data_IF_577957483403
#
_entry.id   IF_577957483403
#
_cell.length_a   1.000
_cell.length_b   1.000
_cell.length_c   1.000
_cell.angle_alpha   90.00
_cell.angle_beta   90.00
_cell.angle_gamma   90.00
#
_symmetry.space_group_name_H-M   'P 1'
#
loop_
_entity.id
_entity.type
_entity.pdbx_description
1 polymer ?
#
# COMPACT_ATOMS: atom_id res chain seq x y z
N UNK A 1 -53.50 -7.28 19.26
CA UNK A 1 -52.86 -6.11 18.87
C UNK A 1 -51.89 -6.91 17.63
N UNK A 2 -52.52 -6.51 16.49
CA UNK A 2 -51.97 -7.62 15.35
C UNK A 2 -51.98 -5.93 14.26
N UNK A 3 -50.62 -5.46 13.54
CA UNK A 3 -50.40 -4.60 12.86
C UNK A 3 -49.68 -5.50 11.53
N UNK A 4 -50.57 -5.09 10.41
CA UNK A 4 -50.28 -5.39 8.98
C UNK A 4 -49.46 -4.47 8.77
N UNK A 5 -48.36 -4.88 7.41
CA UNK A 5 -47.86 -4.07 6.75
C UNK A 5 -47.96 -2.89 6.23
N UNK A 6 -47.37 -1.94 5.77
CA UNK A 6 -47.71 -0.64 5.26
C UNK A 6 -47.12 -0.63 3.41
N UNK A 7 -47.97 0.35 2.96
CA UNK A 7 -47.77 0.47 1.21
C UNK A 7 -48.43 0.26 0.16
N UNK A 8 -49.49 0.28 0.35
CA UNK A 8 -50.43 0.14 -1.06
C UNK A 8 -51.14 1.86 -1.64
N UNK A 9 -51.43 2.07 -2.99
CA UNK A 9 -52.39 2.97 -3.38
C UNK A 9 -51.39 4.15 -3.90
N UNK A 10 -51.16 4.86 -5.14
CA UNK A 10 -52.12 4.48 -6.27
C UNK A 10 -51.26 5.70 -7.62
N UNK A 11 -51.03 4.86 -8.95
CA UNK A 11 -50.69 6.03 -9.75
C UNK A 11 -52.16 6.33 -10.63
N UNK A 12 -52.54 7.28 -10.53
CA UNK A 12 -53.31 7.77 -11.88
C UNK A 12 -54.22 8.56 -11.61
N UNK A 13 -54.73 9.26 -12.99
CA UNK A 13 -54.19 10.52 -14.00
C UNK A 13 -55.43 11.41 -14.35
N UNK A 14 -55.34 12.31 -15.08
CA UNK A 14 -55.86 12.95 -16.34
C UNK A 14 -57.00 14.48 -15.66
N UNK A 15 -56.68 15.24 -16.60
CA UNK A 15 -57.73 16.31 -17.66
C UNK A 15 -57.17 18.11 -17.23
N UNK A 16 -56.98 18.45 -18.07
CA UNK A 16 -58.01 19.21 -19.32
C UNK A 16 -58.36 20.55 -18.46
N UNK A 17 -58.44 21.71 -19.47
CA UNK A 17 -57.94 22.21 -20.67
C UNK A 17 -58.13 23.46 -20.80
N UNK A 18 -57.95 24.82 -21.33
CA UNK A 18 -58.40 25.50 -22.18
C UNK A 18 -57.18 26.51 -22.17
N UNK A 19 -57.57 27.39 -23.55
CA UNK A 19 -56.99 28.39 -24.19
C UNK A 19 -55.64 28.61 -25.09
N UNK A 20 -56.30 28.46 -26.18
CA UNK A 20 -55.95 28.95 -27.46
C UNK A 20 -55.34 30.34 -28.07
N UNK A 21 -54.49 30.73 -28.57
CA UNK A 21 -54.41 31.30 -29.45
C UNK A 21 -53.03 31.52 -30.43
N UNK A 22 -53.42 31.36 -31.62
CA UNK A 22 -52.15 30.99 -33.05
C UNK A 22 -52.33 32.48 -33.99
N UNK A 23 -51.44 32.56 -34.93
CA UNK A 23 -49.67 32.68 -35.02
C UNK A 23 -49.35 33.20 -36.10
N UNK A 24 -47.97 34.07 -36.22
CA UNK A 24 -47.32 34.74 -37.17
C UNK A 24 -46.14 34.56 -37.62
N UNK A 25 -45.01 33.75 -38.52
CA UNK A 25 -44.23 33.48 -38.99
C UNK A 25 -44.13 34.47 -40.19
N UNK A 26 -42.92 35.09 -40.77
CA UNK A 26 -41.32 34.39 -40.92
C UNK A 26 -40.48 35.51 -40.94
N UNK A 27 -39.28 34.75 -40.77
CA UNK A 27 -37.56 34.60 -41.49
C UNK A 27 -36.83 35.33 -41.91
N UNK A 28 -35.89 34.96 -42.27
CA UNK A 28 -34.65 35.85 -41.84
C UNK A 28 -33.78 36.82 -43.14
N UNK A 29 -33.00 37.82 -42.58
CA UNK A 29 -32.14 38.29 -43.19
C UNK A 29 -30.49 39.24 -42.93
N UNK A 30 -30.11 39.47 -43.53
CA UNK A 30 -28.24 39.11 -43.58
C UNK A 30 -27.49 40.06 -43.32
N UNK A 31 -26.54 40.00 -42.52
CA UNK A 31 -25.13 40.77 -42.93
C UNK A 31 -24.64 41.94 -42.66
N UNK A 32 -23.55 42.63 -42.04
CA UNK A 32 -22.80 43.54 -41.28
C UNK A 32 -22.18 44.56 -42.65
N UNK A 33 -21.60 45.58 -42.38
CA UNK A 33 -20.81 45.51 -41.27
C UNK A 33 -20.67 47.51 -41.06
N UNK A 34 -20.01 47.93 -39.64
CA UNK A 34 -19.36 48.97 -39.72
C UNK A 34 -19.22 49.05 -38.11
N UNK A 35 -17.58 49.75 -38.42
CA UNK A 35 -16.55 49.63 -37.21
C UNK A 35 -16.55 50.82 -36.16
N UNK A 36 -16.46 50.62 -35.07
CA UNK A 36 -16.11 52.30 -34.50
C UNK A 36 -16.87 52.64 -33.67
N UNK A 37 -17.03 52.23 -31.81
CA UNK A 37 -16.92 53.27 -31.07
C UNK A 37 -16.23 52.19 -29.75
N UNK A 38 -15.34 53.12 -29.17
CA UNK A 38 -14.60 53.12 -27.82
C UNK A 38 -14.92 53.05 -27.06
N UNK A 39 -14.98 52.74 -25.88
CA UNK A 39 -14.87 52.32 -23.88
C UNK A 39 -15.84 51.03 -23.62
N UNK A 40 -15.68 50.79 -22.15
CA UNK A 40 -14.24 51.29 -20.97
C UNK A 40 -13.89 49.84 -20.42
N UNK A 41 -12.59 50.09 -20.82
CA UNK A 41 -12.12 48.76 -19.70
C UNK A 41 -12.55 49.38 -18.45
N UNK A 42 -13.37 48.63 -17.79
CA UNK A 42 -13.16 49.13 -16.60
C UNK A 42 -14.29 47.64 -15.85
N UNK A 43 -14.27 46.62 -15.98
CA UNK A 43 -15.51 45.35 -15.28
C UNK A 43 -14.39 44.12 -15.13
N UNK A 44 -13.08 43.87 -15.61
CA UNK A 44 -12.39 42.85 -15.40
C UNK A 44 -10.91 43.08 -14.45
N UNK A 45 -10.60 43.87 -13.59
CA UNK A 45 -9.83 44.64 -12.82
C UNK A 45 -10.70 44.51 -11.24
N UNK A 46 -11.48 44.78 -11.41
CA UNK A 46 -12.52 44.20 -9.85
C UNK A 46 -12.64 42.72 -9.31
N UNK A 47 -12.04 41.48 -10.11
CA UNK A 47 -11.85 40.13 -9.85
C UNK A 47 -10.53 40.19 -9.04
N UNK A 48 -9.47 41.26 -9.26
CA UNK A 48 -8.02 40.98 -8.41
C UNK A 48 -8.25 41.86 -6.98
N UNK A 49 -9.10 41.37 -5.94
CA UNK A 49 -8.71 41.96 -4.60
C UNK A 49 -9.50 40.63 -3.72
N UNK A 50 -8.46 39.70 -3.02
CA UNK A 50 -8.76 38.69 -2.49
C UNK A 50 -7.85 37.31 -3.17
N UNK A 51 -6.70 37.35 -3.74
CA UNK A 51 -6.09 36.25 -4.72
C UNK A 51 -5.37 35.75 -3.17
N UNK A 52 -5.18 35.43 -2.26
CA UNK A 52 -4.90 34.41 -1.52
C UNK A 52 -4.14 33.17 -2.29
N UNK A 53 -3.01 33.07 -2.35
CA UNK A 53 -2.76 31.27 -2.78
C UNK A 53 -3.45 30.09 -2.34
N UNK A 54 -4.68 29.80 -2.87
CA UNK A 54 -5.55 28.94 -2.88
C UNK A 54 -4.63 27.70 -1.92
N UNK A 55 -3.69 27.30 -2.62
CA UNK A 55 -2.66 26.00 -1.75
C UNK A 55 -2.29 26.60 -0.64
N UNK A 56 -1.71 27.71 -0.47
CA UNK A 56 -1.99 28.17 1.03
C UNK A 56 -2.68 28.47 1.73
N UNK A 57 -4.31 29.04 1.53
CA UNK A 57 -5.21 28.64 2.47
C UNK A 57 -5.72 27.05 2.50
N UNK A 58 -5.27 26.05 1.51
CA UNK A 58 -5.69 24.98 1.62
C UNK A 58 -4.83 24.59 2.88
N UNK A 59 -3.19 24.46 3.36
CA UNK A 59 -2.24 24.46 3.84
C UNK A 59 -2.19 24.91 5.30
N UNK A 60 -3.25 25.92 5.33
CA UNK A 60 -3.57 26.14 6.54
C UNK A 60 -4.92 25.88 7.26
N UNK A 61 -5.31 25.38 6.26
CA UNK A 61 -6.94 24.55 6.87
C UNK A 61 -6.23 23.37 7.19
N UNK A 62 -4.96 22.57 6.48
CA UNK A 62 -4.97 20.68 6.77
C UNK A 62 -3.27 20.54 7.16
N UNK A 63 -2.80 21.95 8.44
CA UNK A 63 -1.70 21.83 8.42
C UNK A 63 -1.42 21.24 9.63
N UNK A 64 -2.25 20.81 10.50
CA UNK A 64 -2.02 19.11 11.50
C UNK A 64 -1.31 18.18 10.49
N UNK A 65 -2.11 17.65 9.47
CA UNK A 65 -1.63 16.99 8.67
C UNK A 65 -0.54 16.77 7.97
N UNK A 66 -0.36 17.87 7.25
CA UNK A 66 0.86 18.38 6.57
C UNK A 66 1.98 17.99 7.48
N UNK A 67 2.11 18.58 8.82
CA UNK A 67 3.23 18.72 9.48
C UNK A 67 3.45 17.50 10.00
N UNK A 68 2.26 16.42 10.29
CA UNK A 68 2.29 15.27 10.77
C UNK A 68 3.11 14.21 9.30
N UNK A 69 2.71 14.21 8.42
CA UNK A 69 2.84 13.81 7.28
C UNK A 69 4.21 13.41 6.81
N UNK A 70 5.03 11.86 6.79
CA UNK A 70 6.04 11.83 6.88
C UNK A 70 6.60 11.92 4.80
N UNK A 71 5.62 11.70 3.74
CA UNK A 71 5.57 12.12 2.87
C UNK A 71 4.60 13.10 1.82
N UNK A 72 4.48 13.31 0.69
CA UNK A 72 3.69 13.63 -0.13
C UNK A 72 1.89 13.09 0.06
N UNK A 73 2.48 11.55 -0.11
CA UNK A 73 1.03 10.66 -0.32
C UNK A 73 0.45 10.39 1.07
N UNK A 74 0.99 10.53 1.92
CA UNK A 74 0.20 10.60 3.48
C UNK A 74 -1.05 12.16 3.46
N UNK A 75 -0.46 13.37 2.91
CA UNK A 75 -0.83 14.45 2.75
C UNK A 75 -2.22 13.95 1.61
N UNK A 76 -2.11 13.26 0.34
CA UNK A 76 -3.22 12.96 -0.58
C UNK A 76 -4.10 12.16 0.07
N UNK A 77 -3.68 10.78 0.78
CA UNK A 77 -4.49 10.44 1.54
C UNK A 77 -5.78 11.06 2.84
N UNK A 78 -5.20 11.79 3.49
CA UNK A 78 -5.22 12.92 4.58
C UNK A 78 -6.48 13.79 3.65
N UNK A 79 -6.44 14.32 2.44
CA UNK A 79 -6.83 15.31 1.71
C UNK A 79 -8.16 14.18 1.33
N UNK A 80 -8.07 13.18 0.21
CA UNK A 80 -9.50 12.40 0.21
C UNK A 80 -10.26 11.83 1.56
N UNK A 81 -9.79 11.61 2.61
CA UNK A 81 -10.33 11.38 3.58
C UNK A 81 -11.34 12.53 3.98
N UNK A 82 -10.87 13.53 3.64
CA UNK A 82 -11.74 15.00 4.04
C UNK A 82 -12.61 15.65 3.01
N UNK A 83 -12.81 14.49 1.98
CA UNK A 83 -13.74 14.90 0.45
C UNK A 83 -13.15 15.50 -0.70
N UNK A 84 -11.59 15.64 -0.45
CA UNK A 84 -10.87 16.56 -1.76
C UNK A 84 -10.72 15.25 -2.48
N UNK A 85 -10.88 15.80 -3.68
CA UNK A 85 -10.94 14.40 -4.90
C UNK A 85 -10.38 15.18 -6.33
N UNK A 86 -10.06 14.41 -7.42
CA UNK A 86 -9.50 15.01 -8.13
C UNK A 86 -10.43 16.51 -9.00
N UNK A 87 -11.60 16.29 -8.91
CA UNK A 87 -12.26 17.71 -9.52
C UNK A 87 -11.96 18.68 -8.52
N UNK A 88 -11.88 18.78 -6.92
CA UNK A 88 -11.48 19.40 -6.04
C UNK A 88 -9.94 20.02 -6.55
N UNK A 89 -8.89 19.31 -6.52
CA UNK A 89 -7.61 19.16 -7.00
C UNK A 89 -7.67 19.97 -8.22
N UNK A 90 -8.31 20.18 -8.92
CA UNK A 90 -8.25 20.72 -10.89
C UNK A 90 -8.73 22.42 -10.05
N UNK A 91 -9.63 22.33 -8.96
CA UNK A 91 -9.70 24.24 -8.59
C UNK A 91 -8.66 24.50 -8.18
N UNK A 92 -7.59 23.73 -7.16
CA UNK A 92 -5.99 24.57 -7.10
C UNK A 92 -5.16 24.46 -8.16
N UNK A 93 -5.88 24.36 -9.34
CA UNK A 93 -4.78 24.24 -10.85
C UNK A 93 -3.59 23.46 -10.56
N UNK A 94 -4.23 22.08 -9.96
CA UNK A 94 -3.57 20.73 -9.41
C UNK A 94 -3.73 19.34 -10.88
N UNK A 95 -3.30 18.99 -11.26
CA UNK A 95 -3.83 17.36 -12.25
C UNK A 95 -5.03 16.81 -11.31
N UNK A 96 -4.40 16.31 -10.13
CA UNK A 96 -5.37 15.86 -9.66
C UNK A 96 -4.63 15.48 -7.90
N UNK A 97 -5.11 14.67 -7.32
CA UNK A 97 -5.43 15.03 -5.35
C UNK A 97 -3.55 14.98 -5.27
N UNK A 98 -2.96 14.01 -6.32
CA UNK A 98 -1.43 13.46 -5.84
C UNK A 98 -0.49 14.83 -6.27
N UNK A 99 -0.51 15.06 -7.50
CA UNK A 99 -0.30 16.64 -7.73
C UNK A 99 -0.09 17.62 -7.03
N UNK A 100 -1.61 17.93 -6.28
CA UNK A 100 -1.80 18.56 -5.15
C UNK A 100 -1.20 18.31 -3.53
N UNK A 101 -1.15 17.04 -3.50
CA UNK A 101 -0.25 17.05 -2.14
C UNK A 101 1.31 16.82 -2.53
N UNK A 102 1.43 16.75 -3.47
CA UNK A 102 3.31 17.12 -3.84
C UNK A 102 3.26 18.29 -3.67
N UNK A 103 2.82 19.16 -4.30
CA UNK A 103 2.75 20.69 -3.95
C UNK A 103 2.98 21.20 -2.73
N UNK A 104 1.78 20.92 -1.52
CA UNK A 104 1.46 21.17 -0.17
C UNK A 104 2.59 20.51 0.59
N UNK A 105 2.85 19.14 0.20
CA UNK A 105 4.88 18.28 0.72
C UNK A 105 5.72 19.53 0.57
N UNK A 106 5.96 20.05 -0.52
CA UNK A 106 7.20 20.71 -1.19
C UNK A 106 7.14 21.86 -0.50
N UNK A 107 6.10 22.94 -0.19
CA UNK A 107 5.88 23.71 0.60
C UNK A 107 6.00 23.63 2.19
N UNK A 108 5.72 22.51 2.89
CA UNK A 108 5.80 22.47 3.77
C UNK A 108 7.47 22.42 4.65
N UNK A 109 7.77 23.35 5.34
CA UNK A 109 9.21 23.02 5.56
C UNK A 109 9.64 22.04 6.33
N UNK A 110 10.22 21.73 5.64
CA UNK A 110 10.93 19.66 6.13
C UNK A 110 12.04 20.23 6.08
N UNK A 111 13.12 20.23 7.30
CA UNK A 111 14.62 20.82 7.17
C UNK A 111 15.57 19.57 6.27
N UNK A 112 15.18 19.20 5.25
CA UNK A 112 15.75 18.15 3.92
C UNK A 112 15.74 17.83 3.23
N UNK A 113 16.90 19.08 1.82
CA UNK A 113 16.74 18.23 0.41
C UNK A 113 16.24 17.06 0.28
N UNK A 114 15.55 16.69 -0.73
CA UNK A 114 15.49 15.04 -0.99
C UNK A 114 17.00 15.08 -2.37
N UNK A 115 17.51 13.67 -1.36
CA UNK A 115 18.31 13.44 -2.42
C UNK A 115 18.00 13.09 -3.38
N UNK A 116 18.50 12.99 -4.97
CA UNK A 116 18.35 12.75 -6.15
C UNK A 116 17.52 11.25 -6.65
N UNK A 117 17.28 10.36 -6.65
CA UNK A 117 16.63 9.11 -7.03
C UNK A 117 18.00 8.56 -7.82
N UNK A 118 18.69 7.50 -7.21
CA UNK A 118 19.62 6.81 -8.06
C UNK A 118 18.93 6.18 -9.15
N UNK A 119 19.91 6.54 -10.17
CA UNK A 119 19.91 6.23 -11.39
C UNK A 119 19.93 4.52 -11.56
N UNK A 120 18.90 4.24 -12.05
CA UNK A 120 18.96 2.64 -12.63
C UNK A 120 20.04 2.36 -13.25
N UNK A 121 21.57 2.06 -12.26
CA UNK A 121 22.28 0.80 -13.02
C UNK A 121 21.75 -0.50 -13.40
N UNK A 122 22.60 -0.77 -14.53
CA UNK A 122 22.24 -2.69 -14.19
C UNK A 122 22.73 -3.31 -13.08
N UNK A 123 22.32 -4.54 -13.18
CA UNK A 123 22.36 -5.15 -11.60
C UNK A 123 24.08 -5.63 -11.35
N UNK A 124 24.41 -4.58 -10.92
CA UNK A 124 25.99 -4.84 -10.96
C UNK A 124 26.42 -5.81 -10.05
N UNK A 125 27.69 -6.23 -9.58
CA UNK A 125 28.16 -7.08 -8.54
C UNK A 125 27.76 -6.93 -7.10
N UNK A 126 26.95 -5.93 -7.00
CA UNK A 126 26.47 -5.60 -5.58
C UNK A 126 25.65 -6.44 -5.73
N UNK A 127 24.35 -6.34 -6.28
CA UNK A 127 23.07 -6.97 -6.36
C UNK A 127 23.62 -8.53 -6.52
N UNK A 128 24.29 -8.95 -6.89
CA UNK A 128 24.62 -10.20 -7.21
C UNK A 128 25.28 -10.74 -5.39
N UNK A 129 26.16 -9.67 -4.75
CA UNK A 129 26.63 -10.05 -3.55
C UNK A 129 25.38 -10.11 -2.70
N UNK A 130 24.43 -9.15 -2.61
CA UNK A 130 23.65 -8.63 -1.63
C UNK A 130 22.48 -10.55 -2.03
N UNK A 131 22.33 -11.00 -3.01
CA UNK A 131 21.48 -12.03 -3.28
C UNK A 131 22.20 -13.02 -2.28
N UNK A 132 23.56 -13.42 -2.59
CA UNK A 132 24.37 -14.12 -2.47
C UNK A 132 23.98 -14.34 -0.77
N UNK A 133 24.43 -13.03 -0.50
CA UNK A 133 24.19 -13.00 1.27
C UNK A 133 23.09 -13.09 1.94
N UNK A 134 21.77 -13.35 0.93
CA UNK A 134 20.69 -13.70 1.25
C UNK A 134 20.03 -15.28 1.39
N UNK A 135 20.78 -15.86 0.34
CA UNK A 135 21.30 -17.29 0.46
C UNK A 135 21.72 -17.64 1.53
N UNK A 136 22.91 -17.33 1.58
CA UNK A 136 23.76 -17.66 2.49
C UNK A 136 23.18 -18.03 4.16
N UNK A 137 22.43 -17.86 4.96
CA UNK A 137 21.36 -18.41 6.09
C UNK A 137 20.52 -19.32 5.83
N UNK A 138 19.82 -19.47 4.29
CA UNK A 138 18.88 -20.81 4.38
C UNK A 138 20.22 -22.09 3.72
N UNK A 139 20.89 -21.48 3.10
CA UNK A 139 22.05 -22.84 2.50
C UNK A 139 22.81 -23.20 3.84
N UNK A 140 23.35 -22.16 4.75
CA UNK A 140 23.59 -23.27 6.71
C UNK A 140 22.79 -23.89 7.12
N UNK A 141 21.63 -23.50 7.43
CA UNK A 141 20.40 -23.54 7.79
C UNK A 141 20.39 -25.07 7.09
N UNK A 142 20.16 -24.70 5.91
CA UNK A 142 19.57 -26.61 5.25
C UNK A 142 21.08 -27.43 5.90
N UNK A 143 22.56 -27.22 5.24
CA UNK A 143 23.79 -28.13 5.60
C UNK A 143 23.71 -28.33 7.09
N UNK A 144 23.69 -27.45 8.18
CA UNK A 144 23.11 -27.74 9.34
C UNK A 144 22.00 -28.55 9.96
N UNK A 145 21.17 -28.62 9.35
CA UNK A 145 19.84 -29.90 9.53
C UNK A 145 20.22 -31.31 8.87
N UNK A 146 20.60 -31.20 7.79
CA UNK A 146 21.32 -32.37 7.27
C UNK A 146 22.78 -32.88 7.74
N UNK A 147 23.14 -32.19 8.47
CA UNK A 147 24.25 -32.72 9.44
C UNK A 147 23.97 -33.35 10.16
N UNK A 148 22.10 -33.01 10.67
CA UNK A 148 22.32 -33.58 12.17
C UNK A 148 23.15 -33.33 13.67
N UNK A 149 23.52 -32.04 13.55
CA UNK A 149 24.24 -31.68 14.67
C UNK A 149 23.05 -30.84 15.39
N UNK A 150 22.96 -31.28 16.60
CA UNK A 150 22.75 -30.74 18.40
C UNK A 150 21.99 -29.49 18.22
N UNK A 151 22.57 -28.72 17.36
CA UNK A 151 22.49 -27.27 18.08
C UNK A 151 21.82 -26.94 16.59
N UNK A 152 21.05 -27.70 15.81
CA UNK A 152 20.13 -27.39 14.43
C UNK A 152 19.06 -26.01 14.47
N UNK A 153 18.22 -26.90 15.62
CA UNK A 153 17.24 -26.04 16.28
C UNK A 153 17.34 -24.56 16.11
N UNK A 154 18.48 -23.97 17.41
CA UNK A 154 18.93 -23.23 17.69
C UNK A 154 19.13 -21.77 16.58
N UNK A 155 20.11 -22.86 15.71
CA UNK A 155 21.26 -22.13 14.56
C UNK A 155 20.29 -22.14 13.40
N UNK A 156 19.14 -22.67 13.04
CA UNK A 156 18.19 -22.31 12.04
C UNK A 156 16.62 -21.25 12.54
N UNK A 157 16.93 -21.15 13.59
CA UNK A 157 16.11 -20.02 14.60
C UNK A 157 16.99 -18.59 14.20
N UNK A 158 18.07 -18.67 15.01
CA UNK A 158 19.17 -17.15 14.83
C UNK A 158 19.03 -17.30 13.52
N UNK A 159 19.63 -18.16 12.06
CA UNK A 159 19.78 -18.05 10.85
C UNK A 159 18.34 -17.12 10.24
N UNK A 160 16.77 -17.52 10.34
CA UNK A 160 15.75 -17.23 9.90
C UNK A 160 15.18 -15.71 10.43
N UNK A 161 16.11 -15.90 11.78
CA UNK A 161 15.48 -14.62 12.25
C UNK A 161 16.58 -13.23 11.89
N UNK A 162 17.67 -13.67 11.89
CA UNK A 162 18.78 -12.80 11.42
C UNK A 162 18.21 -12.19 9.82
N UNK A 163 18.11 -13.47 9.11
CA UNK A 163 17.42 -12.65 7.63
C UNK A 163 16.79 -11.88 7.90
N UNK A 164 15.15 -12.57 8.53
CA UNK A 164 14.15 -11.90 8.52
C UNK A 164 14.45 -10.06 8.81
N UNK A 165 15.64 -10.25 9.74
CA UNK A 165 16.10 -8.73 9.96
C UNK A 165 16.89 -7.60 8.55
N UNK A 166 17.89 -9.06 8.27
CA UNK A 166 18.77 -8.17 7.51
C UNK A 166 18.78 -7.37 6.38
N UNK A 167 17.62 -6.80 5.91
CA UNK A 167 17.92 -5.49 4.87
C UNK A 167 16.26 -4.98 5.07
N UNK A 168 16.24 -3.65 6.13
CA UNK A 168 15.89 -2.90 6.57
C UNK A 168 16.38 -1.89 7.17
N UNK A 169 16.83 -0.66 6.59
CA UNK A 169 16.85 0.52 6.88
C UNK A 169 16.25 0.67 8.14
N UNK A 170 16.69 1.23 9.36
CA UNK A 170 16.11 1.52 10.96
C UNK A 170 14.80 2.67 10.39
N UNK A 171 13.82 2.14 10.28
CA UNK A 171 12.68 3.41 10.48
C UNK A 171 12.95 3.96 12.01
N UNK A 172 13.70 5.05 12.01
CA UNK A 172 13.93 5.87 13.38
C UNK A 172 12.53 6.04 14.43
N UNK A 173 12.76 4.51 15.07
CA UNK A 173 11.72 4.79 16.31
C UNK A 173 12.13 3.64 17.12
N UNK A 174 11.83 4.31 18.40
CA UNK A 174 12.44 3.75 19.70
C UNK A 174 12.28 1.96 19.79
N UNK A 175 11.69 0.92 19.30
CA UNK A 175 11.25 -0.46 18.88
C UNK A 175 10.98 -0.77 17.64
N UNK A 176 12.47 -1.06 17.05
CA UNK A 176 12.11 -1.93 15.61
C UNK A 176 11.79 -3.77 16.17
N UNK A 177 12.74 -4.07 17.24
CA UNK A 177 13.25 -5.43 17.91
C UNK A 177 11.50 -6.36 18.13
N UNK A 178 10.35 -5.67 18.67
CA UNK A 178 9.30 -6.27 18.92
C UNK A 178 8.19 -7.37 18.08
N UNK A 179 8.38 -7.19 17.08
CA UNK A 179 8.16 -7.44 15.96
C UNK A 179 9.10 -8.81 15.74
N UNK A 180 10.25 -8.19 15.43
CA UNK A 180 11.42 -9.28 14.93
C UNK A 180 11.27 -10.33 16.01
N UNK A 181 11.22 -10.14 17.48
CA UNK A 181 11.62 -11.40 18.35
C UNK A 181 10.39 -11.88 18.27
N UNK A 182 9.15 -11.60 18.13
CA UNK A 182 8.11 -12.17 18.26
C UNK A 182 7.88 -13.52 16.95
N UNK A 183 8.65 -12.66 15.69
CA UNK A 183 8.81 -13.68 14.73
C UNK A 183 9.45 -14.95 15.05
N UNK A 184 10.88 -14.07 15.95
CA UNK A 184 11.61 -15.42 15.90
C UNK A 184 11.39 -16.41 16.95
N UNK A 185 10.77 -16.15 18.08
CA UNK A 185 9.84 -16.82 18.79
C UNK A 185 8.85 -17.79 17.90
N UNK A 186 7.80 -17.42 17.11
CA UNK A 186 7.10 -17.92 16.67
C UNK A 186 8.10 -18.93 14.97
N UNK A 187 9.15 -19.09 14.99
CA UNK A 187 10.13 -20.07 14.73
C UNK A 187 10.40 -20.64 15.20
N UNK A 188 11.26 -20.50 16.70
CA UNK A 188 11.56 -21.08 17.53
C UNK A 188 10.65 -22.21 18.09
N UNK A 189 9.45 -21.66 18.27
CA UNK A 189 8.32 -22.79 18.72
C UNK A 189 8.24 -23.71 17.54
N UNK A 190 7.78 -23.24 16.20
CA UNK A 190 7.57 -23.99 15.00
C UNK A 190 8.71 -25.23 15.14
N UNK A 191 9.55 -24.31 14.87
CA UNK A 191 10.92 -25.55 14.60
C UNK A 191 11.21 -26.31 15.54
N UNK A 192 10.92 -26.47 17.40
CA UNK A 192 10.72 -27.07 18.53
C UNK A 192 9.51 -28.42 18.00
N UNK A 193 8.49 -27.82 17.49
CA UNK A 193 7.27 -28.68 17.81
C UNK A 193 7.29 -29.58 16.52
N UNK A 194 7.79 -29.02 15.48
CA UNK A 194 7.64 -29.16 13.79
C UNK A 194 9.28 -30.43 13.87
N UNK A 195 10.02 -30.04 14.26
CA UNK A 195 11.56 -30.58 13.81
C UNK A 195 12.43 -29.37 13.34
N UNK A 196 13.93 -29.83 12.85
CA UNK A 196 14.49 -29.32 12.24
C UNK A 196 14.16 -28.93 10.54
N UNK A 197 13.50 -29.85 10.06
CA UNK A 197 13.25 -29.89 8.62
C UNK A 197 12.46 -28.97 8.19
N UNK A 198 11.30 -28.42 9.27
CA UNK A 198 10.65 -27.31 9.35
C UNK A 198 11.43 -25.59 9.02
N UNK A 199 12.59 -25.61 10.51
CA UNK A 199 13.72 -24.63 10.38
C UNK A 199 14.44 -24.21 8.70
N UNK A 200 14.82 -25.43 8.20
CA UNK A 200 15.42 -25.94 7.04
C UNK A 200 14.53 -25.40 5.94
N UNK A 201 13.48 -25.52 5.91
CA UNK A 201 12.35 -25.26 4.95
C UNK A 201 12.15 -24.02 4.68
N UNK A 202 11.89 -22.93 6.13
CA UNK A 202 11.58 -21.70 6.40
C UNK A 202 12.87 -20.89 5.56
N UNK A 203 14.22 -21.41 5.98
CA UNK A 203 15.32 -20.89 5.93
C UNK A 203 15.91 -20.86 4.41
N UNK A 204 15.14 -21.76 3.42
CA UNK A 204 15.40 -21.87 1.92
C UNK A 204 14.28 -20.79 1.59
N UNK A 205 12.76 -20.52 2.04
CA UNK A 205 12.07 -19.67 1.54
C UNK A 205 12.15 -18.41 2.00
N UNK A 206 13.43 -17.93 2.33
CA UNK A 206 13.92 -16.77 2.94
C UNK A 206 14.34 -16.33 1.32
N UNK A 207 15.01 -16.87 0.71
CA UNK A 207 15.70 -16.59 -0.99
C UNK A 207 14.70 -15.73 -1.68
N UNK A 208 13.76 -16.78 -1.91
CA UNK A 208 12.38 -16.18 -3.01
C UNK A 208 11.62 -15.13 -2.12
N UNK A 209 11.35 -15.55 -0.62
CA UNK A 209 11.11 -14.07 -0.01
C UNK A 209 11.45 -12.69 -0.54
N UNK A 210 12.82 -12.50 -0.25
CA UNK A 210 13.89 -11.73 -0.70
C UNK A 210 13.19 -11.00 -2.05
N UNK A 211 13.31 -11.75 -3.10
CA UNK A 211 12.82 -11.59 -4.65
C UNK A 211 11.99 -10.96 -4.70
N UNK A 212 10.43 -11.49 -4.31
CA UNK A 212 9.30 -11.21 -4.00
C UNK A 212 8.80 -9.98 -3.64
N UNK A 213 9.59 -9.85 -2.38
CA UNK A 213 10.06 -8.56 -2.02
C UNK A 213 9.78 -7.16 -2.78
N UNK A 214 11.09 -7.27 -3.16
CA UNK A 214 11.70 -6.85 -4.43
C UNK A 214 11.01 -6.64 -5.66
N UNK A 215 10.53 -7.10 -6.01
CA UNK A 215 9.34 -7.56 -7.34
C UNK A 215 8.25 -6.89 -6.80
N UNK A 216 8.03 -6.88 -5.95
CA UNK A 216 6.57 -6.47 -5.60
C UNK A 216 7.05 -4.76 -5.20
N UNK A 217 7.44 -4.36 -4.57
CA UNK A 217 8.64 -2.91 -4.35
C UNK A 217 8.87 -2.21 -5.84
N UNK A 218 9.12 -2.60 -6.51
CA UNK A 218 9.43 -2.61 -7.79
C UNK A 218 8.39 -2.42 -8.75
N UNK A 219 7.38 -3.29 -8.87
CA UNK A 219 6.02 -2.98 -9.25
C UNK A 219 5.31 -2.32 -9.19
N UNK A 220 4.96 -1.75 -7.50
CA UNK A 220 4.39 -0.85 -6.63
C UNK A 220 4.78 0.31 -7.42
N UNK A 221 6.23 0.66 -7.29
CA UNK A 221 7.10 2.24 -7.72
C UNK A 221 6.35 2.72 -9.18
N UNK A 222 6.59 1.21 -10.00
CA UNK A 222 6.03 1.52 -11.45
C UNK A 222 4.27 2.06 -11.53
N UNK A 223 3.92 1.03 -10.49
CA UNK A 223 2.14 1.67 -10.70
C UNK A 223 2.14 2.80 -10.26
N UNK A 224 2.28 3.10 -9.21
CA UNK A 224 2.52 4.80 -8.40
C UNK A 224 2.84 5.58 -9.60
N UNK A 225 3.87 5.57 -10.51
CA UNK A 225 4.01 6.80 -11.23
C UNK A 225 3.37 6.94 -12.53
N UNK A 226 2.48 5.79 -12.73
CA UNK A 226 1.58 5.69 -13.73
C UNK A 226 -0.40 6.12 -13.17
N UNK A 227 -0.54 5.71 -11.69
CA UNK A 227 -1.73 6.10 -10.75
C UNK A 227 -1.99 7.21 -10.83
N UNK A 228 -3.35 8.08 -11.11
CA UNK A 228 -3.71 9.45 -10.86
C UNK A 228 -4.30 9.34 -9.52
N UNK A 229 -4.63 8.53 -9.17
CA UNK A 229 -5.84 9.13 -7.93
C UNK A 229 -5.72 7.41 -7.08
N UNK A 230 -5.52 7.19 -5.67
CA UNK A 230 -5.40 6.53 -4.78
C UNK A 230 -6.40 4.95 -5.14
N UNK A 231 -7.49 5.49 -5.37
CA UNK A 231 -8.37 4.12 -6.25
C UNK A 231 -7.47 3.32 -7.44
N UNK A 232 -7.26 3.73 -7.79
CA UNK A 232 -6.62 3.14 -8.85
C UNK A 232 -5.48 2.39 -8.89
N UNK A 233 -4.62 3.03 -7.55
CA UNK A 233 -3.33 2.37 -7.38
C UNK A 233 -3.66 1.42 -6.54
N UNK A 234 -4.83 1.50 -5.73
CA UNK A 234 -5.47 -0.03 -4.78
C UNK A 234 -6.11 -0.93 -5.94
N UNK A 235 -6.71 -0.55 -6.33
CA UNK A 235 -7.25 -2.10 -7.90
C UNK A 235 -6.11 -2.26 -7.90
N UNK A 236 -5.37 -2.05 -8.56
CA UNK A 236 -4.00 -2.30 -9.30
C UNK A 236 -3.12 -2.82 -8.40
N UNK A 237 -3.16 -2.73 -6.86
CA UNK A 237 -2.03 -3.20 -6.00
C UNK A 237 -2.76 -4.82 -5.58
N UNK A 238 -4.14 -5.00 -5.27
CA UNK A 238 -4.53 -6.23 -4.95
C UNK A 238 -4.43 -7.73 -5.94
N UNK A 239 -4.10 -7.57 -7.27
CA UNK A 239 -3.87 -8.35 -8.35
C UNK A 239 -1.95 -8.42 -7.91
N UNK A 240 -1.29 -7.57 -8.07
CA UNK A 240 -0.42 -7.27 -8.02
C UNK A 240 0.34 -8.41 -6.44
N UNK A 241 -0.51 -8.18 -5.85
CA UNK A 241 0.12 -8.86 -3.95
C UNK A 241 -0.53 -10.46 -4.33
N UNK A 242 -1.18 -10.73 -5.09
CA UNK A 242 -1.47 -12.13 -5.53
C UNK A 242 -0.75 -12.70 -6.09
N UNK A 243 -0.54 -11.70 -6.89
CA UNK A 243 0.74 -12.80 -8.08
C UNK A 243 1.85 -12.57 -7.50
N UNK A 244 2.40 -12.12 -6.20
CA UNK A 244 3.84 -12.05 -5.62
C UNK A 244 3.50 -13.10 -4.47
N UNK A 245 2.31 -13.31 -3.38
CA UNK A 245 2.02 -14.38 -2.90
C UNK A 245 2.13 -15.76 -3.46
N UNK A 246 0.73 -15.93 -4.62
CA UNK A 246 1.16 -17.40 -4.83
C UNK A 246 2.50 -18.01 -5.19
N UNK A 247 3.31 -17.48 -6.19
CA UNK A 247 4.73 -18.09 -6.80
C UNK A 247 5.55 -18.39 -5.04
N UNK A 248 5.32 -17.64 -4.50
CA UNK A 248 5.88 -17.40 -3.43
C UNK A 248 5.63 -18.57 -2.36
N UNK A 249 3.96 -18.81 -2.24
CA UNK A 249 3.88 -20.09 -1.49
C UNK A 249 4.22 -21.19 -2.35
N UNK A 250 4.19 -21.39 -3.60
CA UNK A 250 4.78 -22.69 -4.15
C UNK A 250 6.39 -22.81 -4.30
N UNK A 251 7.03 -21.73 -4.19
CA UNK A 251 8.26 -21.97 -3.74
C UNK A 251 8.68 -22.61 -2.15
N UNK A 252 7.84 -21.89 -1.37
CA UNK A 252 7.59 -22.45 0.07
C UNK A 252 7.48 -24.06 0.27
N UNK A 253 6.20 -24.48 -0.68
CA UNK A 253 5.95 -25.74 -0.69
C UNK A 253 7.13 -26.19 -0.92
N UNK A 254 7.85 -26.23 -2.29
CA UNK A 254 8.85 -26.63 -2.85
C UNK A 254 10.16 -26.89 -1.95
N UNK A 255 10.46 -25.80 -1.22
CA UNK A 255 11.51 -25.39 -0.29
C UNK A 255 11.09 -26.77 1.48
N UNK A 256 9.48 -26.75 1.48
CA UNK A 256 9.02 -27.93 2.42
C UNK A 256 9.27 -29.62 2.25
N UNK A 257 9.16 -29.64 0.60
CA UNK A 257 9.52 -31.12 0.27
C UNK A 257 11.21 -31.09 0.12
N UNK A 258 11.80 -30.22 -0.40
CA UNK A 258 13.02 -30.57 -0.44
C UNK A 258 14.13 -30.63 0.89
N UNK A 259 13.22 -29.83 2.29
CA UNK A 259 13.71 -30.39 3.71
C UNK A 259 13.23 -30.94 4.26
N UNK A 260 12.02 -32.23 3.95
CA UNK A 260 11.16 -33.17 4.16
C UNK A 260 10.44 -32.59 5.49
N UNK A 261 10.12 -31.38 4.97
CA UNK A 261 8.45 -30.50 6.46
C UNK A 261 7.34 -30.95 5.58
N UNK A 262 7.00 -31.25 6.54
CA UNK A 262 4.43 -31.29 6.32
C UNK A 262 4.94 -29.56 5.61
N UNK A 263 4.33 -29.46 4.22
CA UNK A 263 4.21 -28.14 4.07
C UNK A 263 2.75 -27.46 4.12
N UNK A 264 1.88 -28.57 5.32
CA UNK A 264 0.44 -27.86 5.56
C UNK A 264 1.28 -27.06 6.90
N UNK A 265 2.42 -27.10 7.61
CA UNK A 265 3.10 -26.47 8.41
C UNK A 265 3.61 -25.31 7.98
N UNK A 266 4.53 -25.73 6.60
CA UNK A 266 5.56 -25.16 6.20
C UNK A 266 5.15 -23.76 5.56
N UNK A 267 4.13 -23.76 4.61
CA UNK A 267 3.45 -22.94 3.70
C UNK A 267 3.13 -21.58 4.59
N UNK A 268 1.96 -21.64 5.33
CA UNK A 268 1.33 -20.97 6.27
C UNK A 268 2.06 -19.95 7.23
N UNK A 269 3.03 -21.05 7.49
CA UNK A 269 4.24 -20.10 8.37
C UNK A 269 5.06 -18.96 7.90
N UNK A 270 6.00 -19.61 6.25
CA UNK A 270 6.27 -18.68 5.48
C UNK A 270 5.70 -17.93 4.58
N UNK A 271 4.45 -18.15 4.33
CA UNK A 271 3.59 -16.96 4.12
C UNK A 271 2.99 -15.34 5.02
N UNK A 272 2.88 -15.88 6.27
CA UNK A 272 2.76 -15.38 7.42
C UNK A 272 4.27 -14.39 7.69
N UNK A 273 5.53 -14.80 7.71
CA UNK A 273 7.00 -14.36 7.99
C UNK A 273 7.13 -13.01 6.65
N UNK A 274 6.76 -13.49 5.45
CA UNK A 274 6.72 -12.80 4.31
C UNK A 274 5.68 -11.73 4.24
N UNK A 275 4.47 -11.64 5.01
CA UNK A 275 3.48 -10.83 4.59
C UNK A 275 3.83 -9.81 5.87
N UNK A 276 4.10 -9.91 7.30
CA UNK A 276 5.00 -9.25 8.36
C UNK A 276 6.14 -8.47 7.70
N UNK A 277 7.12 -9.48 7.15
CA UNK A 277 8.36 -8.31 6.43
C UNK A 277 8.27 -7.39 5.88
N UNK A 278 7.00 -7.78 4.93
CA UNK A 278 6.31 -6.82 3.48
C UNK A 278 5.77 -5.66 4.16
N UNK A 279 5.31 -5.67 5.19
CA UNK A 279 4.57 -4.71 6.15
C UNK A 279 5.31 -3.86 6.23
N UNK A 280 6.14 -4.47 7.54
CA UNK A 280 7.19 -3.59 7.96
C UNK A 280 8.20 -3.21 6.70
N UNK A 281 8.69 -3.40 5.96
CA UNK A 281 9.22 -2.80 5.03
C UNK A 281 8.09 -1.25 4.06
N UNK A 282 7.03 -1.76 4.62
CA UNK A 282 6.20 -0.39 3.98
C UNK A 282 5.44 0.41 5.17
N UNK A 283 5.98 0.32 6.09
CA UNK A 283 5.84 0.98 7.49
C UNK A 283 4.47 0.83 7.95
N UNK A 284 3.81 -0.22 7.71
CA UNK A 284 2.57 -0.55 8.61
C UNK A 284 2.95 -0.78 10.11
N UNK A 285 1.48 0.03 10.43
CA UNK A 285 1.29 -0.30 11.86
C UNK A 285 1.44 -1.80 12.68
N UNK A 286 2.56 -1.38 13.76
CA UNK A 286 2.95 -3.19 14.60
C UNK A 286 2.01 -3.46 15.22
N UNK A 287 0.73 -3.31 15.69
CA UNK A 287 -0.39 -3.87 16.13
C UNK A 287 -0.83 -5.07 16.11
N UNK A 288 -0.99 -4.90 14.25
CA UNK A 288 -1.61 -6.25 13.48
C UNK A 288 -0.71 -7.00 13.62
N UNK A 289 0.48 -6.99 13.35
CA UNK A 289 1.54 -7.65 13.02
C UNK A 289 2.04 -8.91 14.10
N UNK A 290 2.04 -8.04 15.93
CA UNK A 290 2.05 -8.61 16.61
C UNK A 290 1.30 -9.64 17.02
N UNK A 291 -0.63 -8.89 16.94
CA UNK A 291 -1.56 -10.33 16.86
C UNK A 291 -1.61 -11.11 16.35
N UNK A 292 -1.10 -11.56 14.68
CA UNK A 292 -1.01 -12.29 13.74
C UNK A 292 0.30 -13.54 14.28
N UNK A 293 1.42 -12.77 14.89
CA UNK A 293 2.34 -13.46 15.48
C UNK A 293 2.10 -13.62 16.56
N UNK A 294 1.49 -13.63 17.76
CA UNK A 294 0.69 -13.83 18.78
C UNK A 294 -0.16 -15.20 18.42
N UNK A 295 -1.05 -15.20 17.51
CA UNK A 295 -1.90 -15.91 17.41
C UNK A 295 -1.16 -17.32 16.71
N UNK A 296 0.40 -17.07 15.99
CA UNK A 296 0.90 -17.94 15.31
C UNK A 296 1.50 -19.14 16.33
N UNK A 297 1.61 -18.31 17.81
CA UNK A 297 2.20 -19.10 18.95
C UNK A 297 1.32 -20.30 19.33
N UNK A 298 0.12 -19.66 19.18
CA UNK A 298 -1.34 -20.69 19.80
C UNK A 298 -0.75 -22.24 19.36
N UNK A 299 -1.12 -23.28 20.23
CA UNK A 299 -0.53 -24.44 19.61
C UNK A 299 -1.71 -25.10 18.93
N UNK A 300 -3.22 -24.47 18.31
CA UNK A 300 -3.64 -25.01 17.57
C UNK A 300 -3.31 -24.84 16.09
N UNK A 301 -3.96 -26.42 15.00
CA UNK A 301 -3.46 -26.46 13.84
C UNK A 301 -3.89 -25.69 12.60
N UNK A 302 -4.98 -24.87 13.01
CA UNK A 302 -5.34 -24.02 12.55
C UNK A 302 -5.00 -22.66 12.46
N UNK A 303 -4.08 -22.42 13.86
CA UNK A 303 -4.19 -20.47 14.21
C UNK A 303 -2.89 -19.93 13.21
N UNK A 304 -1.85 -20.65 12.79
CA UNK A 304 -0.79 -20.02 11.43
C UNK A 304 -1.80 -19.53 10.35
N UNK A 305 -2.82 -20.55 10.02
CA UNK A 305 -3.35 -20.56 8.73
C UNK A 305 -4.34 -19.66 8.92
N UNK A 306 -4.68 -19.35 9.83
CA UNK A 306 -5.77 -17.93 10.46
C UNK A 306 -5.22 -16.88 10.42
N UNK A 307 -4.03 -16.89 11.01
CA UNK A 307 -2.77 -15.81 11.72
C UNK A 307 -2.18 -14.89 9.91
N UNK A 308 -2.11 -16.00 9.21
CA UNK A 308 -1.81 -15.44 7.82
C UNK A 308 -2.60 -14.89 6.74
N UNK A 309 -3.63 -15.81 6.93
CA UNK A 309 -5.34 -15.37 6.01
C UNK A 309 -5.65 -13.69 6.65
N UNK A 310 -5.64 -13.46 8.08
CA UNK A 310 -6.42 -12.09 8.98
C UNK A 310 -5.23 -11.49 8.22
N UNK A 311 -4.21 -11.43 8.28
CA UNK A 311 -2.61 -10.26 8.25
C UNK A 311 -2.53 -10.09 6.54
N UNK A 312 -3.40 -11.33 6.15
CA UNK A 312 -3.33 -10.85 4.39
C UNK A 312 -4.04 -9.72 3.91
N UNK A 313 -5.61 -10.10 4.73
CA UNK A 313 -6.39 -9.14 4.67
C UNK A 313 -6.08 -8.07 4.91
N UNK A 314 -5.59 -7.71 6.09
CA UNK A 314 -4.24 -6.43 6.74
C UNK A 314 -3.84 -6.05 5.57
N UNK A 315 -3.29 -6.65 4.98
CA UNK A 315 -2.00 -6.32 4.15
C UNK A 315 -2.26 -5.49 2.77
N UNK A 316 -3.77 -6.49 2.17
CA UNK A 316 -4.63 -5.65 1.26
C UNK A 316 -4.76 -4.27 1.63
N UNK A 317 -5.42 -4.18 2.69
CA UNK A 317 -5.95 -2.70 3.25
C UNK A 317 -4.32 -1.46 3.34
N UNK A 318 -3.35 -2.25 3.74
CA UNK A 318 -2.34 -1.20 4.67
C UNK A 318 -1.46 -1.24 3.46
N UNK A 319 -1.12 -2.04 2.76
CA UNK A 319 -0.34 -2.22 1.16
C UNK A 319 -1.29 -0.90 0.29
N UNK A 320 -2.16 -1.16 0.10
CA UNK A 320 -3.20 -0.26 -1.00
C UNK A 320 -2.90 1.45 -0.27
N UNK A 321 -2.59 1.36 0.85
CA UNK A 321 -2.88 2.58 1.55
C UNK A 321 -1.31 3.53 1.84
N UNK A 322 -0.11 2.11 1.80
CA UNK A 322 1.18 2.19 2.44
C UNK A 322 2.19 2.30 1.62
N UNK A 323 1.79 1.47 0.14
CA UNK A 323 2.63 1.85 -1.20
C UNK A 323 2.98 2.36 -1.71
N UNK A 324 1.47 3.71 -1.32
CA UNK A 324 1.41 5.13 -1.58
C UNK A 324 2.99 5.97 -0.74
N UNK A 325 3.19 5.36 0.35
CA UNK A 325 3.84 5.93 0.91
C UNK A 325 5.72 5.77 0.79
N UNK A 326 5.69 4.88 0.21
CA UNK A 326 7.42 4.41 -0.60
C UNK A 326 8.14 5.45 -1.76
N UNK A 327 8.48 6.31 -1.18
CA UNK A 327 9.73 6.86 -1.93
C UNK A 327 10.44 6.81 -1.14
N UNK A 328 11.96 6.36 -1.68
CA UNK A 328 13.70 6.11 -0.96
C UNK A 328 13.79 7.46 -0.25
#
# INVERSE_FOLDING_TARGET
>A
MTTVDPYAVTDGPAADDTGTARPGAPSPGPRAPSAGAAGPAGAQSARRRGGGDPVKALLHRHRELCERAVDALEVAAGLEAHGITDRTAARFRHRDVFSLAEELYARTPRGETPTPPPARTPAGPRAVRRFGCALLPGALAFAAAAAGTPWTGPLTVLLTAGALVWPGRWAAGRFPYAAHLLAAAVVGWAVHRHGAALGAALALAVAPGHLAAAYYAARARRRLAGSRALKDFAAGARPLLAGVLLPFGAAAAGAAALAGADPAEAVPLAVLLFLVRLLLRHGAHRAPLAAALALALVPAPAAVAAAAAGLLVHAVLALSRASAHARP
#
